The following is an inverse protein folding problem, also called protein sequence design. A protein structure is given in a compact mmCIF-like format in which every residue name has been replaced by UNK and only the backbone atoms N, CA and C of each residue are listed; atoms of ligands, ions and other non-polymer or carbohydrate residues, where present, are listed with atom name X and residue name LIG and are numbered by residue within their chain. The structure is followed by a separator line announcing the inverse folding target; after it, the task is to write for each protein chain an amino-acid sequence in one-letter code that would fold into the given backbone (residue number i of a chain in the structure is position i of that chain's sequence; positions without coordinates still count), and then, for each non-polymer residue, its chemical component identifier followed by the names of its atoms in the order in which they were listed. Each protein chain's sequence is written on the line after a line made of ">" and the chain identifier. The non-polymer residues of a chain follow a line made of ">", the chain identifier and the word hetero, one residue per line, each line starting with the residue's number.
data_IF_921898521727
#
_entry.id   IF_921898521727
#
_cell.length_a   1.000
_cell.length_b   1.000
_cell.length_c   1.000
_cell.angle_alpha   90.00
_cell.angle_beta   90.00
_cell.angle_gamma   90.00
#
_symmetry.space_group_name_H-M   'P 1'
#
loop_
_entity.id
_entity.type
_entity.pdbx_description
1 polymer ?
#
# COMPACT_ATOMS: atom_id res chain seq x y z
N UNK A 1 3.02 -11.93 1.38
CA UNK A 1 1.93 -12.98 1.05
C UNK A 1 1.80 -13.28 -0.22
N UNK A 2 2.34 -14.38 -0.50
CA UNK A 2 1.63 -15.40 -1.77
C UNK A 2 0.57 -16.31 -1.67
N UNK A 3 0.05 -16.83 -3.09
CA UNK A 3 -0.70 -17.56 -3.21
C UNK A 3 -1.73 -17.72 -4.11
N UNK A 4 -2.24 -18.70 -4.68
CA UNK A 4 -3.13 -19.10 -5.41
C UNK A 4 -3.98 -18.00 -5.66
N UNK A 5 -4.65 -17.73 -6.68
CA UNK A 5 -6.42 -16.11 -6.92
C UNK A 5 -6.89 -17.01 -6.15
N UNK A 6 -7.89 -16.64 -5.37
CA UNK A 6 -8.77 -17.09 -4.68
C UNK A 6 -8.35 -17.43 -3.25
N UNK A 7 -6.91 -17.47 -2.97
CA UNK A 7 -6.78 -18.23 -1.84
C UNK A 7 -6.71 -17.35 -0.24
N UNK A 8 -7.54 -16.29 -0.82
CA UNK A 8 -7.95 -15.36 0.26
C UNK A 8 -7.02 -14.38 0.93
N UNK A 9 -6.19 -13.91 0.07
CA UNK A 9 -4.85 -12.76 0.17
C UNK A 9 -5.53 -11.46 0.06
N UNK A 10 -6.79 -10.92 -0.74
CA UNK A 10 -7.51 -10.07 -0.91
C UNK A 10 -8.51 -9.83 0.22
N UNK A 11 -9.04 -10.50 0.49
CA UNK A 11 -10.22 -10.92 1.17
C UNK A 11 -9.07 -10.35 3.17
N UNK A 12 -8.16 -11.26 3.77
CA UNK A 12 -7.11 -10.94 4.30
C UNK A 12 -6.76 -9.32 4.12
N UNK A 13 -6.36 -8.86 3.12
CA UNK A 13 -5.92 -7.20 3.14
C UNK A 13 -7.04 -6.15 3.55
N UNK A 14 -8.80 -6.74 2.84
CA UNK A 14 -9.73 -6.10 3.23
C UNK A 14 -9.77 -6.07 4.99
N UNK A 15 -9.44 -7.32 5.33
CA UNK A 15 -9.85 -7.31 6.88
C UNK A 15 -8.83 -6.02 7.83
N UNK A 16 -7.54 -5.96 7.15
CA UNK A 16 -6.89 -5.50 7.78
C UNK A 16 -6.72 -3.94 7.81
N UNK A 17 -7.71 -3.49 6.74
CA UNK A 17 -7.89 -2.14 6.60
C UNK A 17 -9.33 -1.82 6.89
N UNK A 18 -10.40 -2.94 7.22
CA UNK A 18 -11.34 -2.39 7.72
C UNK A 18 -12.49 -2.21 7.02
N UNK A 19 -12.35 -2.69 5.74
CA UNK A 19 -13.28 -3.46 4.74
C UNK A 19 -14.05 -4.26 4.64
N UNK A 20 -14.07 -5.47 5.26
CA UNK A 20 -14.32 -6.82 5.35
C UNK A 20 -14.14 -7.23 7.22
N UNK A 21 -15.42 -7.10 7.68
CA UNK A 21 -15.28 -7.15 9.13
C UNK A 21 -14.86 -8.86 9.64
N UNK A 22 -14.01 -8.92 10.70
CA UNK A 22 -13.63 -10.17 11.27
C UNK A 22 -14.50 -10.83 11.82
N UNK A 23 -15.26 -11.54 11.39
CA UNK A 23 -16.41 -12.44 12.39
C UNK A 23 -16.16 -13.70 12.74
N UNK A 24 -14.99 -14.38 13.17
CA UNK A 24 -14.61 -15.03 13.83
C UNK A 24 -12.81 -15.18 14.41
N UNK A 25 -12.40 -15.11 15.36
CA UNK A 25 -11.16 -15.32 15.62
C UNK A 25 -10.49 -13.91 16.53
N UNK A 26 -9.28 -13.83 16.29
CA UNK A 26 -8.67 -12.70 16.99
C UNK A 26 -8.21 -11.87 16.14
N UNK A 27 -7.56 -10.43 16.30
CA UNK A 27 -6.85 -10.26 15.28
C UNK A 27 -6.70 -8.83 15.62
N UNK A 28 -5.30 -8.14 15.63
CA UNK A 28 -5.02 -6.84 15.86
C UNK A 28 -4.37 -6.19 15.01
N UNK A 29 -4.34 -4.81 14.53
CA UNK A 29 -3.36 -4.19 13.57
C UNK A 29 -3.46 -2.73 14.20
N UNK A 30 -2.34 -2.49 14.01
CA UNK A 30 -1.91 -1.18 14.98
C UNK A 30 -2.46 -0.32 15.35
N UNK A 31 -2.26 -1.60 16.90
CA UNK A 31 -3.15 -1.32 17.81
C UNK A 31 -4.63 -1.16 17.62
N UNK A 32 -5.37 -1.61 16.99
CA UNK A 32 -7.09 -2.01 17.00
C UNK A 32 -7.18 -3.46 17.10
N UNK A 33 -8.27 -3.95 17.83
CA UNK A 33 -9.02 -4.97 17.85
C UNK A 33 -9.73 -4.93 16.57
N UNK A 34 -9.68 -5.75 15.68
CA UNK A 34 -10.27 -6.14 14.33
C UNK A 34 -11.85 -6.90 14.36
N UNK A 35 -11.53 -7.82 15.53
CA UNK A 35 -13.21 -8.35 16.08
C UNK A 35 -14.14 -6.63 16.83
N UNK A 36 -13.55 -6.18 17.24
CA UNK A 36 -14.30 -5.08 17.88
C UNK A 36 -14.88 -3.49 17.21
N UNK A 37 -13.85 -3.41 16.26
CA UNK A 37 -14.06 -2.72 15.13
C UNK A 37 -14.94 -2.16 14.98
N UNK A 38 -15.50 -0.89 15.26
CA UNK A 38 -16.82 0.40 14.69
C UNK A 38 -16.66 0.88 13.55
N UNK A 39 -17.32 0.90 12.90
CA UNK A 39 -17.27 2.17 11.86
C UNK A 39 -17.13 3.18 12.03
N UNK A 40 -17.16 3.90 12.89
CA UNK A 40 -17.28 4.82 13.52
C UNK A 40 -15.16 5.11 13.64
N UNK A 41 -14.32 3.99 13.92
CA UNK A 41 -13.08 3.89 14.37
C UNK A 41 -12.14 3.80 12.59
N UNK A 42 -13.12 3.34 11.90
CA UNK A 42 -11.99 2.61 10.26
C UNK A 42 -11.57 4.10 9.95
N UNK A 43 -12.16 5.52 10.22
CA UNK A 43 -10.94 5.97 9.77
C UNK A 43 -9.98 6.67 10.44
N UNK A 44 -9.59 6.24 11.63
CA UNK A 44 -9.18 6.36 12.32
C UNK A 44 -7.27 5.52 11.88
N UNK A 45 -8.29 4.02 12.01
CA UNK A 45 -7.46 2.69 11.74
C UNK A 45 -7.09 3.12 10.65
N UNK A 46 -7.30 3.55 9.14
CA UNK A 46 -6.91 3.69 8.06
C UNK A 46 -6.16 5.03 7.91
N UNK A 47 -6.29 5.80 8.77
CA UNK A 47 -4.90 6.93 9.09
C UNK A 47 -3.72 6.51 9.61
N UNK A 48 -3.37 5.26 10.08
CA UNK A 48 -2.27 4.73 10.66
C UNK A 48 -1.87 3.15 9.85
N UNK A 49 -2.68 3.52 8.63
CA UNK A 49 -2.44 2.46 7.46
C UNK A 49 -2.25 3.18 6.16
N UNK A 50 -1.28 2.95 5.19
CA UNK A 50 -0.86 3.32 3.81
C UNK A 50 -1.58 2.16 2.96
N UNK A 51 -2.36 2.60 2.19
CA UNK A 51 -3.11 1.37 1.32
C UNK A 51 -2.63 1.76 -0.36
N UNK A 52 -2.27 0.27 -0.91
CA UNK A 52 -1.15 0.64 -2.50
C UNK A 52 -2.75 -0.30 -2.81
N UNK A 53 -3.17 -0.29 -4.00
CA UNK A 53 -3.87 -1.36 -4.69
C UNK A 53 -3.67 -1.58 -5.79
N UNK A 54 -3.11 -2.20 -6.54
CA UNK A 54 -3.58 -2.43 -7.67
C UNK A 54 -3.64 -1.57 -8.89
N UNK A 55 -5.05 -1.38 -9.27
CA UNK A 55 -5.34 -0.14 -10.21
C UNK A 55 -5.27 1.41 -9.93
N UNK A 56 -4.66 1.16 -9.19
CA UNK A 56 -4.07 2.92 -8.38
C UNK A 56 -4.88 3.31 -7.70
N UNK A 57 -6.22 3.68 -7.89
CA UNK A 57 -7.09 4.28 -7.29
C UNK A 57 -7.22 5.55 -7.35
N UNK A 58 -6.45 6.12 -8.03
CA UNK A 58 -6.38 7.75 -8.30
C UNK A 58 -7.45 8.63 -8.91
N UNK A 59 -7.96 9.46 -8.75
CA UNK A 59 -8.80 10.41 -9.02
C UNK A 59 -8.47 10.89 -10.38
N UNK A 60 -9.68 10.85 -11.44
CA UNK A 60 -9.35 10.83 -12.47
C UNK A 60 -9.43 12.21 -13.02
N UNK A 61 -10.54 13.12 -12.44
CA UNK A 61 -10.74 14.37 -12.15
C UNK A 61 -9.94 15.63 -11.80
N UNK A 62 -8.88 15.26 -11.53
CA UNK A 62 -8.09 16.21 -10.57
C UNK A 62 -6.60 15.70 -11.08
N UNK A 63 -5.41 16.73 -10.36
CA UNK A 63 -4.40 16.71 -10.70
C UNK A 63 -3.91 15.97 -9.83
N UNK A 64 -2.12 14.88 -9.69
CA UNK A 64 -1.34 14.58 -8.76
C UNK A 64 -1.33 15.03 -7.44
N UNK A 65 -1.05 16.66 -7.11
CA UNK A 65 -1.40 17.47 -6.01
C UNK A 65 -2.71 17.31 -5.55
N UNK A 66 -3.60 17.58 -6.07
CA UNK A 66 -5.19 17.33 -5.97
C UNK A 66 -5.82 16.05 -5.61
N UNK A 67 -5.30 14.75 -5.75
CA UNK A 67 -5.47 13.58 -5.15
C UNK A 67 -4.83 13.56 -3.60
N UNK A 68 -3.98 13.93 -3.84
CA UNK A 68 -3.23 13.83 -2.61
C UNK A 68 -3.52 14.98 -1.51
N UNK A 69 -3.91 16.13 -1.72
CA UNK A 69 -4.80 17.02 -1.01
C UNK A 69 -5.96 16.60 -0.74
N UNK A 70 -6.74 16.00 -1.67
CA UNK A 70 -7.88 15.68 -0.71
C UNK A 70 -8.06 14.46 0.14
N UNK A 71 -6.89 13.45 0.35
CA UNK A 71 -6.56 12.76 1.37
C UNK A 71 -6.05 13.08 2.55
N UNK A 72 -5.35 14.41 2.47
CA UNK A 72 -5.04 15.21 3.81
C UNK A 72 -6.09 15.97 4.33
N UNK A 73 -7.14 16.27 3.90
CA UNK A 73 -8.36 17.06 3.98
C UNK A 73 -9.07 15.85 4.32
N UNK A 74 -9.49 15.20 3.83
CA UNK A 74 -10.31 13.98 4.45
C UNK A 74 -9.48 13.54 5.76
N UNK A 75 -8.65 12.96 5.92
CA UNK A 75 -7.83 12.91 7.19
C UNK A 75 -7.86 14.19 8.66
N UNK A 76 -8.70 14.84 8.24
CA UNK A 76 -8.43 16.01 8.94
C UNK A 76 -7.52 16.96 9.33
N UNK A 77 -6.62 16.93 8.27
CA UNK A 77 -5.50 18.55 8.27
C UNK A 77 -6.50 19.95 7.84
N UNK A 78 -5.95 20.83 8.10
CA UNK A 78 -6.54 21.95 8.34
C UNK A 78 -5.58 22.88 7.55
N UNK A 79 -4.34 22.87 8.39
CA UNK A 79 -2.80 24.03 7.78
C UNK A 79 -2.34 23.84 6.53
N UNK A 80 -2.97 24.52 4.99
CA UNK A 80 -2.65 24.66 4.18
C UNK A 80 -0.95 24.41 3.62
N UNK A 81 0.01 24.91 4.54
CA UNK A 81 0.71 25.21 4.58
C UNK A 81 1.71 24.07 4.87
N UNK A 82 1.29 23.17 5.86
CA UNK A 82 1.66 21.70 5.86
C UNK A 82 1.12 21.00 5.18
N UNK A 83 -0.03 20.71 4.72
CA UNK A 83 -0.27 20.33 3.59
C UNK A 83 0.70 19.93 2.37
N UNK A 84 0.76 21.81 2.20
CA UNK A 84 1.75 21.81 0.98
C UNK A 84 3.11 21.10 0.61
N UNK A 85 3.70 21.02 1.56
CA UNK A 85 5.05 20.99 2.36
C UNK A 85 5.22 19.44 2.33
N UNK A 86 4.26 18.55 3.39
CA UNK A 86 4.13 17.24 2.78
C UNK A 86 3.80 16.80 2.02
N UNK A 87 2.82 17.11 1.04
CA UNK A 87 2.85 16.86 -0.37
C UNK A 87 4.01 16.82 -1.20
N UNK A 88 4.65 17.88 -1.00
CA UNK A 88 5.98 18.07 -1.81
C UNK A 88 7.32 16.74 -1.31
N UNK A 89 7.00 16.49 0.09
CA UNK A 89 7.83 15.70 0.69
C UNK A 89 7.76 14.28 0.27
N UNK A 90 6.42 13.62 0.05
CA UNK A 90 5.82 12.39 -0.14
C UNK A 90 6.39 12.30 -2.05
N UNK A 91 5.95 13.63 -2.82
CA UNK A 91 6.22 13.47 -4.05
C UNK A 91 8.17 13.68 -4.48
N UNK A 92 8.35 14.13 -3.31
CA UNK A 92 10.30 13.94 -3.83
C UNK A 92 10.25 12.71 -3.92
N UNK A 93 9.96 11.40 -2.89
CA UNK A 93 10.02 10.42 -1.85
C UNK A 93 9.89 9.47 -3.31
N UNK A 94 9.00 9.57 -3.76
CA UNK A 94 8.35 8.89 -4.48
C UNK A 94 9.46 9.09 -6.69
N UNK A 95 10.01 10.71 -6.36
CA UNK A 95 10.46 10.82 -8.05
C UNK A 95 9.35 11.79 -8.58
N UNK A 96 8.40 11.99 -8.26
CA UNK A 96 7.38 12.18 -8.49
C UNK A 96 6.85 14.08 -8.56
N UNK A 97 7.68 14.95 -7.92
CA UNK A 97 8.05 16.27 -7.89
C UNK A 97 7.55 17.01 -8.99
N UNK A 98 8.02 16.67 -10.27
CA UNK A 98 7.95 17.51 -11.37
C UNK A 98 6.81 17.72 -12.18
N UNK A 99 6.38 16.57 -11.78
CA UNK A 99 4.36 16.06 -12.30
C UNK A 99 3.12 16.30 -11.63
N UNK A 100 3.53 16.78 -10.38
CA UNK A 100 2.57 17.39 -9.64
C UNK A 100 1.49 17.64 -10.09
N UNK A 101 1.07 18.80 -10.58
CA UNK A 101 0.29 19.34 -12.00
C UNK A 101 -0.51 18.73 -12.84
N UNK A 102 0.33 17.60 -13.39
CA UNK A 102 -0.28 16.36 -14.26
C UNK A 102 -1.69 15.73 -13.88
N UNK A 103 -2.46 15.15 -14.85
CA UNK A 103 -3.52 14.65 -14.69
C UNK A 103 -3.19 12.89 -14.38
N UNK A 104 -3.93 12.17 -13.74
CA UNK A 104 -3.55 10.62 -13.91
C UNK A 104 -3.46 9.78 -15.39
N UNK A 105 -4.13 9.98 -16.29
CA UNK A 105 -4.39 9.74 -17.49
C UNK A 105 -3.11 10.57 -18.13
N UNK A 106 -2.56 11.47 -17.72
CA UNK A 106 -0.94 12.03 -18.26
C UNK A 106 -0.30 11.05 -17.96
N UNK A 107 -0.28 9.99 -17.45
CA UNK A 107 0.90 9.49 -16.30
C UNK A 107 1.39 8.16 -16.72
N UNK A 108 2.28 7.53 -17.22
CA UNK A 108 2.44 5.89 -17.45
C UNK A 108 1.56 5.28 -15.86
N UNK A 109 1.84 3.81 -15.72
CA UNK A 109 1.17 2.97 -15.12
C UNK A 109 1.70 3.06 -13.82
N UNK A 110 3.68 3.03 -14.16
CA UNK A 110 4.18 3.01 -13.10
C UNK A 110 4.23 4.51 -12.35
N UNK A 111 4.32 5.99 -13.16
CA UNK A 111 3.95 6.87 -12.32
C UNK A 111 2.68 7.02 -11.45
N UNK A 112 2.10 6.46 -12.39
CA UNK A 112 0.59 6.15 -11.28
C UNK A 112 0.55 5.79 -10.19
N UNK A 113 1.48 4.57 -10.49
CA UNK A 113 1.81 3.58 -8.96
C UNK A 113 2.57 4.08 -7.76
N UNK A 114 3.60 5.02 -8.47
CA UNK A 114 4.22 6.10 -7.80
C UNK A 114 3.63 6.68 -6.85
N UNK A 115 2.41 7.62 -7.37
CA UNK A 115 1.94 8.24 -6.73
C UNK A 115 0.83 7.93 -5.84
N UNK A 116 0.21 6.60 -6.31
CA UNK A 116 -0.53 6.17 -5.21
C UNK A 116 0.18 5.53 -3.97
N UNK A 117 1.20 4.83 -4.32
CA UNK A 117 2.45 4.97 -3.18
C UNK A 117 3.18 6.27 -2.26
N UNK A 118 2.83 7.47 -2.91
CA UNK A 118 2.91 8.64 -1.90
C UNK A 118 1.99 8.96 -1.40
N UNK A 119 0.37 9.14 -2.12
CA UNK A 119 -0.62 8.50 -1.16
C UNK A 119 -0.51 8.50 -0.12
N UNK A 120 -0.12 7.31 -0.47
CA UNK A 120 -0.06 6.00 1.40
C UNK A 120 0.82 6.41 2.42
N UNK A 121 1.63 7.10 1.68
CA UNK A 121 2.74 7.96 3.06
C UNK A 121 2.21 9.15 3.38
N UNK A 122 1.56 9.77 3.21
CA UNK A 122 0.62 11.01 3.19
C UNK A 122 0.82 11.46 4.96
N UNK A 123 -0.17 10.59 6.11
CA UNK A 123 -0.41 10.79 7.31
C UNK A 123 0.97 9.84 7.85
N UNK A 124 1.94 9.37 7.44
CA UNK A 124 3.14 8.98 8.24
C UNK A 124 2.94 7.89 8.67
N UNK A 125 2.36 6.49 7.72
CA UNK A 125 1.41 5.18 8.24
C UNK A 125 2.56 4.46 8.85
N UNK A 126 2.12 3.52 10.49
CA UNK A 126 3.21 2.45 10.88
C UNK A 126 3.07 1.58 9.87
N UNK A 127 2.20 0.83 9.19
CA UNK A 127 2.56 -0.30 8.17
C UNK A 127 1.77 0.47 7.28
N UNK A 128 2.05 -0.39 5.65
CA UNK A 128 1.61 -0.06 4.29
C UNK A 128 1.25 -1.82 4.30
N UNK A 129 -0.03 -1.35 3.73
CA UNK A 129 -0.69 -2.74 2.76
C UNK A 129 -0.45 -2.82 1.53
N UNK A 130 0.10 -3.33 0.64
CA UNK A 130 0.06 -3.38 -0.99
C UNK A 130 -0.48 -4.46 -1.69
N UNK A 131 -1.65 -4.66 -2.30
CA UNK A 131 -2.24 -5.31 -2.64
C UNK A 131 -2.12 -5.81 -4.07
N UNK A 132 -1.22 -6.28 -4.88
CA UNK A 132 -0.92 -6.85 -6.38
C UNK A 132 0.03 -5.12 -6.87
N UNK A 133 1.05 -4.68 -6.03
CA UNK A 133 1.01 -3.05 -6.26
C UNK A 133 2.09 -2.94 -7.75
N UNK A 134 2.35 -4.16 -8.26
CA UNK A 134 3.01 -4.70 -9.67
C UNK A 134 2.06 -5.49 -10.62
N UNK A 135 1.03 -5.56 -10.33
CA UNK A 135 -0.05 -6.28 -11.19
C UNK A 135 -0.29 -5.83 -12.70
N UNK A 136 -0.33 -4.85 -12.46
CA UNK A 136 -0.66 -4.00 -13.85
C UNK A 136 0.14 -2.85 -15.14
N UNK A 137 1.43 -3.83 -14.66
CA UNK A 137 2.87 -2.93 -14.66
C UNK A 137 4.02 -4.07 -15.56
N UNK A 138 4.75 -3.71 -16.45
CA UNK A 138 5.55 -4.46 -16.97
C UNK A 138 6.76 -4.70 -16.33
N UNK A 139 7.63 -5.62 -16.30
CA UNK A 139 8.56 -6.38 -15.49
C UNK A 139 9.51 -5.07 -15.21
N UNK A 140 10.23 -4.26 -15.92
CA UNK A 140 11.11 -3.39 -15.77
C UNK A 140 10.12 -2.50 -15.08
N UNK A 141 9.03 -1.72 -15.10
CA UNK A 141 8.59 -0.99 -13.75
C UNK A 141 8.35 -1.44 -12.58
N UNK A 142 7.76 -2.82 -12.52
CA UNK A 142 7.13 -3.69 -11.64
C UNK A 142 8.60 -3.69 -10.68
N UNK A 143 9.83 -3.97 -11.73
CA UNK A 143 11.28 -3.70 -10.38
C UNK A 143 11.26 -2.82 -10.21
N UNK A 144 11.11 -1.75 -10.54
CA UNK A 144 11.71 0.29 -10.43
C UNK A 144 10.41 0.12 -8.69
N UNK A 145 9.13 -0.35 -9.21
CA UNK A 145 7.82 0.36 -7.79
C UNK A 145 8.38 -0.83 -6.84
N UNK A 146 9.08 -2.12 -7.12
CA UNK A 146 9.49 -2.95 -5.62
C UNK A 146 10.92 -2.28 -4.78
N UNK A 147 11.98 -1.68 -5.68
CA UNK A 147 13.28 -0.85 -5.53
C UNK A 147 12.34 -0.17 -4.41
N UNK A 148 11.67 0.81 -5.03
CA UNK A 148 10.78 1.83 -4.22
C UNK A 148 10.38 1.94 -2.72
N UNK A 149 9.38 0.43 -2.66
CA UNK A 149 8.89 0.22 -1.66
C UNK A 149 10.19 -0.84 -0.77
N UNK A 150 11.10 -1.13 -1.37
CA UNK A 150 12.31 -1.56 -0.68
C UNK A 150 12.94 -0.64 0.32
N UNK A 151 13.29 0.96 -0.55
CA UNK A 151 13.96 2.01 0.16
C UNK A 151 12.89 2.61 1.52
N UNK A 152 11.43 2.59 0.78
CA UNK A 152 10.52 2.92 2.05
C UNK A 152 10.74 1.82 3.18
N UNK A 153 10.77 0.69 3.26
CA UNK A 153 10.80 -0.37 3.96
C UNK A 153 12.18 0.03 4.64
N UNK A 154 13.22 0.31 4.47
CA UNK A 154 14.45 0.58 4.93
C UNK A 154 14.33 1.64 5.90
N UNK A 155 13.48 2.78 5.38
CA UNK A 155 13.67 3.95 6.03
C UNK A 155 12.53 3.64 7.11
N UNK A 156 12.18 2.46 7.33
CA UNK A 156 11.78 1.88 9.05
C UNK A 156 10.42 1.72 8.82
N UNK A 157 9.84 1.92 7.48
CA UNK A 157 8.35 1.55 7.49
C UNK A 157 8.12 -0.02 7.59
N UNK A 158 6.99 -0.81 8.44
CA UNK A 158 6.73 -1.62 8.07
C UNK A 158 5.98 -2.15 6.66
N UNK A 159 6.13 -3.26 5.93
CA UNK A 159 5.68 -3.27 4.40
C UNK A 159 4.62 -4.78 4.54
N UNK A 160 3.53 -5.02 4.14
CA UNK A 160 3.04 -6.16 3.83
C UNK A 160 2.12 -6.21 2.66
N UNK A 161 2.46 -6.67 1.29
CA UNK A 161 2.42 -7.21 0.00
C UNK A 161 1.66 -8.51 -0.10
N UNK A 162 0.88 -8.33 -0.85
CA UNK A 162 0.36 -9.48 -1.42
C UNK A 162 1.04 -9.39 -3.20
N UNK A 163 1.10 -10.65 -3.49
CA UNK A 163 1.47 -10.76 -4.72
C UNK A 163 1.43 -12.34 -5.21
N UNK A 164 1.14 -12.62 -7.02
CA UNK A 164 1.72 -14.31 -7.21
C UNK A 164 2.67 -13.99 -8.58
N UNK A 165 3.65 -12.79 -8.20
CA UNK A 165 4.76 -12.86 -9.30
C UNK A 165 5.72 -13.13 -8.64
N UNK A 166 6.35 -14.57 -8.82
CA UNK A 166 7.45 -15.38 -8.12
C UNK A 166 8.57 -14.83 -8.46
N UNK A 167 8.92 -13.83 -9.42
CA UNK A 167 10.07 -13.41 -10.18
C UNK A 167 10.27 -12.04 -9.44
N UNK A 168 9.95 -11.91 -8.66
CA UNK A 168 9.77 -10.77 -7.98
C UNK A 168 10.15 -11.07 -6.40
N UNK A 169 9.05 -11.99 -5.86
CA UNK A 169 9.60 -13.12 -4.15
C UNK A 169 10.91 -13.45 -4.92
N UNK A 170 11.44 -14.08 -5.74
CA UNK A 170 12.71 -14.69 -5.73
C UNK A 170 13.99 -13.55 -5.56
N UNK A 171 13.44 -12.61 -6.59
CA UNK A 171 14.61 -11.48 -6.82
C UNK A 171 14.46 -10.25 -4.93
N UNK A 172 13.81 -10.33 -4.49
CA UNK A 172 13.70 -9.12 -3.24
C UNK A 172 13.44 -10.52 -1.82
N UNK A 173 14.35 -11.21 -1.56
CA UNK A 173 14.44 -12.04 -0.48
C UNK A 173 13.70 -11.57 0.82
N UNK A 174 12.88 -11.14 0.93
CA UNK A 174 12.00 -11.11 2.16
C UNK A 174 10.86 -11.75 3.10
N UNK A 175 10.67 -11.82 4.29
CA UNK A 175 9.56 -12.72 4.74
C UNK A 175 8.49 -13.07 4.14
N UNK A 176 7.98 -14.37 3.73
CA UNK A 176 7.17 -14.88 3.18
C UNK A 176 6.50 -15.71 3.59
N UNK A 177 4.84 -14.99 3.42
CA UNK A 177 3.87 -16.09 3.99
C UNK A 177 2.69 -16.71 3.24
N UNK A 178 2.47 -17.78 2.55
CA UNK A 178 1.77 -18.40 1.64
C UNK A 178 0.35 -18.67 2.57
N UNK A 179 -0.39 -18.14 1.62
CA UNK A 179 -2.19 -18.30 1.85
C UNK A 179 -2.56 -19.42 0.98
N UNK A 180 -2.96 -20.12 1.66
CA UNK A 180 -3.41 -22.07 1.10
C UNK A 180 -4.63 -22.55 2.32
N UNK A 181 -5.42 -22.84 1.76
CA UNK A 181 -6.63 -23.45 2.08
C UNK A 181 -7.59 -22.48 3.03
N UNK A 182 -7.16 -21.95 3.18
CA UNK A 182 -7.68 -20.77 4.44
C UNK A 182 -6.68 -20.35 5.32
N UNK A 183 -5.54 -21.01 5.32
CA UNK A 183 -4.47 -20.62 6.19
C UNK A 183 -3.35 -20.02 5.91
N UNK A 184 -2.35 -20.09 6.82
CA UNK A 184 -1.51 -18.48 6.32
C UNK A 184 0.06 -19.78 7.29
N UNK A 185 0.50 -19.71 6.19
CA UNK A 185 2.17 -20.85 6.75
C UNK A 185 3.03 -19.38 6.34
N UNK A 186 4.29 -19.55 7.18
CA UNK A 186 5.33 -19.15 6.68
C UNK A 186 6.53 -20.15 6.23
N UNK A 187 6.61 -19.42 5.05
CA UNK A 187 7.78 -19.88 3.87
C UNK A 187 9.12 -19.47 4.55
N UNK A 188 9.79 -21.02 5.33
CA UNK A 188 10.99 -21.05 5.34
C UNK A 188 11.98 -21.53 3.83
N UNK A 189 12.78 -20.29 3.38
CA UNK A 189 13.46 -20.81 2.19
C UNK A 189 14.67 -22.24 2.63
N UNK A 190 14.51 -22.80 1.57
CA UNK A 190 15.27 -24.31 2.62
C UNK A 190 16.68 -23.73 1.62
N UNK A 191 17.83 -23.67 3.05
CA UNK A 191 19.35 -23.21 2.17
C UNK A 191 19.68 -24.49 1.66
N UNK A 192 19.64 -24.99 0.55
CA UNK A 192 20.21 -26.25 -0.05
C UNK A 192 21.77 -26.07 0.60
N UNK A 193 22.23 -26.67 0.86
CA UNK A 193 23.60 -26.95 1.45
C UNK A 193 24.52 -27.21 0.41
#
# INVERSE_FOLDING_TARGET
>A
LIGKTGSGKSSLMKTLYGDLLLQRGIGSIVGFDLKKLKDKEIPFLRRKIGIVFQDFKLLNDRTVFDNLLFVLKATGWKDKTSMKAKIEEVLDRVGMKTKYYKSPYELSGGEQQRVAIARALLNDPELILADEPTGNLDPKTSIEVMDLLNKIHQSGKSILMATHDYALIVKFKQKTLKCEGGELFEVVAQTTP
#
